data_IF_073438444944
#
_entry.id   IF_073438444944
#
_cell.length_a   1.000
_cell.length_b   1.000
_cell.length_c   1.000
_cell.angle_alpha   90.00
_cell.angle_beta   90.00
_cell.angle_gamma   90.00
#
_symmetry.space_group_name_H-M   'P 1'
#
loop_
_entity.id
_entity.type
_entity.pdbx_description
1 polymer ?
#
# COMPACT_ATOMS: atom_id res chain seq x y z
N UNK A 1 25.87 3.18 1.10
CA UNK A 1 26.16 1.97 -0.33
C UNK A 1 26.53 0.24 -0.08
N UNK A 2 26.50 -0.06 -0.80
CA UNK A 2 27.27 -1.35 -0.06
C UNK A 2 27.60 -2.27 -1.84
N UNK A 3 27.49 -1.25 -2.70
CA UNK A 3 28.25 -1.59 -4.13
C UNK A 3 29.14 -0.21 -3.98
N UNK A 4 30.77 -0.80 -4.43
CA UNK A 4 31.63 0.66 -5.07
C UNK A 4 31.80 0.25 -6.32
N UNK A 5 31.54 1.55 -6.95
CA UNK A 5 31.55 2.06 -8.71
C UNK A 5 32.80 1.87 -9.24
N UNK A 6 33.49 1.63 -10.04
CA UNK A 6 34.71 2.05 -11.22
C UNK A 6 34.36 2.27 -12.65
N UNK A 7 34.08 3.64 -13.32
CA UNK A 7 33.78 4.39 -12.96
C UNK A 7 32.84 4.87 -11.47
N UNK A 8 33.36 6.15 -10.88
CA UNK A 8 31.71 6.67 -9.91
C UNK A 8 30.62 6.95 -10.69
N UNK A 9 29.57 6.30 -10.32
CA UNK A 9 27.92 6.45 -10.53
C UNK A 9 27.92 8.09 -11.01
N UNK A 10 26.85 8.60 -12.03
CA UNK A 10 26.89 9.86 -12.22
C UNK A 10 26.18 10.50 -11.07
N UNK A 11 26.10 11.83 -10.92
CA UNK A 11 26.04 12.40 -9.62
C UNK A 11 24.54 12.19 -9.27
N UNK A 12 23.40 12.79 -10.52
CA UNK A 12 22.46 12.36 -9.92
C UNK A 12 21.91 10.98 -9.39
N UNK A 13 22.09 9.89 -10.16
CA UNK A 13 22.16 8.62 -9.57
C UNK A 13 22.77 8.34 -8.49
N UNK A 14 24.08 8.78 -7.84
CA UNK A 14 24.38 8.94 -6.74
C UNK A 14 23.75 9.49 -5.73
N UNK A 15 23.21 10.58 -5.76
CA UNK A 15 22.54 11.01 -4.71
C UNK A 15 20.97 10.49 -4.56
N UNK A 16 20.28 10.16 -6.11
CA UNK A 16 19.32 9.46 -5.47
C UNK A 16 18.83 8.00 -4.80
N UNK A 17 20.53 7.15 -4.92
CA UNK A 17 20.03 5.96 -4.39
C UNK A 17 20.16 6.34 -2.57
N UNK A 18 20.51 7.40 -2.34
CA UNK A 18 20.79 7.49 -0.64
C UNK A 18 19.31 8.38 -0.64
N UNK A 19 18.51 8.28 -1.19
CA UNK A 19 17.08 9.24 -0.61
C UNK A 19 15.61 8.32 -1.22
N UNK A 20 15.99 6.79 -0.48
CA UNK A 20 15.47 5.52 -0.89
C UNK A 20 14.84 4.95 0.32
N UNK A 21 14.76 5.15 1.07
CA UNK A 21 14.37 4.32 2.43
C UNK A 21 13.56 3.61 2.29
N UNK A 22 14.17 2.43 2.81
CA UNK A 22 12.53 1.34 2.74
C UNK A 22 11.85 1.28 3.55
N UNK A 23 10.32 1.21 3.25
CA UNK A 23 9.14 0.63 4.59
C UNK A 23 9.83 0.27 5.50
N UNK A 24 8.60 0.62 6.08
CA UNK A 24 8.64 -0.50 7.64
C UNK A 24 7.78 -1.60 8.49
N UNK A 25 8.15 -2.76 8.18
CA UNK A 25 6.89 -3.53 8.47
C UNK A 25 7.52 -4.52 9.50
N UNK A 26 6.80 -5.66 10.90
CA UNK A 26 6.77 -6.60 10.74
C UNK A 26 5.87 -7.18 10.17
N UNK A 27 5.42 -8.77 9.57
CA UNK A 27 4.36 -9.28 9.48
C UNK A 27 4.54 -10.49 10.34
N UNK A 28 3.22 -10.59 10.89
CA UNK A 28 2.66 -11.35 11.98
C UNK A 28 2.04 -12.19 12.00
N UNK A 29 1.47 -13.66 12.63
CA UNK A 29 0.56 -14.70 12.08
C UNK A 29 0.73 -15.56 13.11
N UNK A 30 -0.71 -15.48 13.56
CA UNK A 30 -1.36 -16.10 14.96
C UNK A 30 -2.21 -17.58 14.09
N UNK A 31 -1.49 -18.61 14.56
CA UNK A 31 -2.12 -19.85 14.40
C UNK A 31 -2.40 -20.37 15.44
N UNK A 32 -4.36 -20.64 15.33
CA UNK A 32 -5.32 -21.35 15.99
C UNK A 32 -5.69 -22.89 15.86
N UNK A 33 -6.29 -23.25 16.95
CA UNK A 33 -6.49 -25.09 16.65
C UNK A 33 -7.78 -24.94 15.66
N UNK A 34 -8.87 -24.06 14.97
CA UNK A 34 -10.03 -23.68 14.50
C UNK A 34 -9.94 -22.72 13.89
N UNK A 35 -10.40 -21.83 12.78
CA UNK A 35 -10.78 -20.90 12.11
C UNK A 35 -12.31 -20.62 13.07
N UNK A 36 -12.07 -19.96 14.40
CA UNK A 36 -13.30 -19.34 15.11
C UNK A 36 -13.91 -18.45 14.72
N UNK A 37 -13.34 -17.20 13.84
CA UNK A 37 -13.49 -16.27 13.46
C UNK A 37 -14.93 -16.69 12.33
N UNK A 38 -14.67 -17.39 11.89
CA UNK A 38 -15.34 -18.32 10.49
C UNK A 38 -16.92 -18.63 11.39
N UNK A 39 -16.85 -19.30 12.25
CA UNK A 39 -18.62 -19.97 13.31
C UNK A 39 -18.77 -18.26 13.23
N UNK A 40 -18.44 -17.33 13.29
CA UNK A 40 -19.07 -15.98 14.04
C UNK A 40 -19.73 -15.29 12.57
N UNK A 41 -19.58 -16.08 11.47
CA UNK A 41 -19.92 -14.79 10.28
C UNK A 41 -18.80 -14.32 9.87
N UNK A 42 -17.39 -14.27 10.32
CA UNK A 42 -16.31 -13.39 9.62
C UNK A 42 -15.71 -14.26 8.74
N UNK A 43 -15.04 -13.46 7.77
CA UNK A 43 -14.07 -14.06 6.31
C UNK A 43 -12.48 -14.13 6.96
N UNK A 44 -12.63 -13.21 8.20
CA UNK A 44 -11.23 -13.43 8.44
C UNK A 44 -10.01 -11.69 8.56
N UNK A 45 -10.87 -11.26 6.98
CA UNK A 45 -10.57 -9.85 6.80
C UNK A 45 -10.63 -9.02 7.72
N UNK A 46 -10.11 -8.18 8.75
CA UNK A 46 -10.43 -7.53 9.81
C UNK A 46 -9.53 -5.94 9.86
N UNK A 47 -9.97 -4.76 9.74
CA UNK A 47 -9.50 -3.82 9.83
C UNK A 47 -9.49 -2.99 11.50
N UNK A 48 -8.20 -2.63 12.05
CA UNK A 48 -8.47 -1.98 13.31
C UNK A 48 -7.84 -0.90 13.45
N UNK A 49 -8.48 0.57 13.53
CA UNK A 49 -8.08 1.41 14.00
C UNK A 49 -8.04 1.55 15.14
N UNK A 50 -6.58 2.24 15.80
CA UNK A 50 -6.46 2.36 16.91
C UNK A 50 -4.69 2.91 17.62
N UNK A 51 -4.47 3.25 18.46
CA UNK A 51 -3.17 3.24 19.10
C UNK A 51 -2.03 1.99 18.80
N UNK A 52 -1.20 1.94 19.57
CA UNK A 52 -0.42 0.97 19.50
C UNK A 52 -0.89 -0.18 20.59
N UNK A 53 -1.53 0.00 21.03
CA UNK A 53 -2.55 -1.21 21.47
C UNK A 53 -3.31 -2.04 20.81
N UNK A 54 -3.05 -1.30 19.71
CA UNK A 54 -3.61 -2.08 18.64
C UNK A 54 -2.59 -2.05 17.68
N UNK A 55 -1.80 -2.97 17.83
CA UNK A 55 -0.77 -2.86 16.87
C UNK A 55 -0.92 -3.50 15.47
N UNK A 56 -1.92 -3.86 14.83
CA UNK A 56 -2.19 -4.62 13.89
C UNK A 56 -3.37 -3.92 12.45
N UNK A 57 -3.06 -3.07 11.91
CA UNK A 57 -4.66 -2.13 11.07
C UNK A 57 -4.80 -2.90 10.24
N UNK A 58 -4.39 -4.44 9.02
CA UNK A 58 -5.18 -5.05 8.29
C UNK A 58 -4.49 -6.15 8.57
N UNK A 59 -6.20 -7.06 8.41
CA UNK A 59 -5.78 -8.51 9.27
C UNK A 59 -6.20 -9.44 7.95
N UNK A 60 -5.87 -10.58 7.43
CA UNK A 60 -6.60 -11.48 6.75
C UNK A 60 -6.45 -13.12 6.98
N UNK A 61 -7.37 -13.74 6.56
CA UNK A 61 -7.25 -15.02 6.71
C UNK A 61 -5.95 -15.56 6.21
N UNK A 62 -5.33 -16.39 6.44
CA UNK A 62 -3.79 -17.03 6.37
C UNK A 62 -3.82 -18.55 6.44
N UNK A 63 -5.29 -19.49 6.32
CA UNK A 63 -5.87 -20.48 6.82
C UNK A 63 -5.36 -21.21 5.59
N UNK A 64 -4.35 -22.22 5.62
CA UNK A 64 -4.05 -23.07 4.08
C UNK A 64 -6.02 -23.30 3.36
N UNK A 65 -5.61 -23.56 1.71
CA UNK A 65 -6.54 -24.10 0.95
C UNK A 65 -7.63 -25.06 1.48
N UNK A 66 -7.36 -25.99 1.84
CA UNK A 66 -7.49 -27.58 2.61
C UNK A 66 -7.99 -26.91 3.83
N UNK A 67 -8.25 -25.80 4.10
CA UNK A 67 -8.54 -25.82 5.77
C UNK A 67 -7.78 -25.90 6.99
N UNK A 68 -6.47 -26.78 6.66
CA UNK A 68 -5.39 -27.14 7.52
C UNK A 68 -4.89 -25.71 8.05
N UNK A 69 -4.19 -25.57 9.55
CA UNK A 69 -3.35 -24.53 9.95
C UNK A 69 -4.28 -23.10 9.91
N UNK A 70 -5.40 -23.12 10.74
CA UNK A 70 -6.43 -21.43 10.71
C UNK A 70 -5.59 -20.71 11.36
N UNK A 71 -5.16 -19.14 10.22
CA UNK A 71 -4.49 -18.49 10.50
C UNK A 71 -4.75 -17.27 10.07
N UNK A 72 -4.41 -16.14 11.38
CA UNK A 72 -4.46 -14.62 10.87
C UNK A 72 -3.43 -14.20 10.82
N UNK A 73 -3.11 -13.03 9.56
CA UNK A 73 -1.87 -12.62 9.24
C UNK A 73 -2.14 -11.24 9.37
N UNK A 74 -1.24 -10.51 9.80
CA UNK A 74 -1.36 -9.11 9.98
C UNK A 74 0.26 -8.77 9.87
N UNK A 75 0.27 -7.34 9.99
CA UNK A 75 0.96 -6.22 9.39
C UNK A 75 1.16 -5.19 10.73
N UNK A 76 2.45 -4.78 11.69
CA UNK A 76 2.32 -4.19 12.41
C UNK A 76 3.38 -2.96 11.35
N UNK A 77 3.50 -1.64 10.81
CA UNK A 77 3.73 -1.42 9.72
C UNK A 77 4.36 0.03 10.69
N UNK A 78 4.89 0.94 10.16
CA UNK A 78 5.39 2.27 9.97
C UNK A 78 5.85 2.62 11.38
N UNK A 79 5.05 3.60 11.72
CA UNK A 79 5.73 4.07 13.20
C UNK A 79 5.19 2.96 14.48
N UNK A 80 4.22 2.12 14.08
CA UNK A 80 3.90 1.06 14.98
C UNK A 80 5.05 -0.03 15.17
N UNK A 81 5.46 -0.57 13.85
CA UNK A 81 6.60 -0.90 13.94
C UNK A 81 8.10 -0.59 14.35
N UNK A 82 8.45 0.97 14.21
CA UNK A 82 9.20 1.51 14.54
C UNK A 82 9.27 1.29 16.39
N UNK A 83 7.96 1.85 17.34
CA UNK A 83 7.85 1.91 19.05
C UNK A 83 8.28 0.44 19.06
N UNK A 84 7.25 -0.54 18.85
CA UNK A 84 7.21 -1.78 19.24
C UNK A 84 8.16 -3.34 18.59
N UNK A 85 9.26 -2.94 18.20
CA UNK A 85 10.28 -3.17 17.75
C UNK A 85 10.75 -4.12 18.70
N UNK A 86 11.42 -2.84 20.22
CA UNK A 86 11.99 -3.29 21.26
C UNK A 86 11.43 -4.47 22.16
N UNK A 87 9.81 -4.48 22.04
CA UNK A 87 9.62 -6.03 22.66
C UNK A 87 9.68 -7.04 22.17
N UNK A 88 9.51 -7.97 23.16
CA UNK A 88 9.77 -9.70 22.86
C UNK A 88 8.54 -9.62 21.90
N UNK A 89 8.86 -11.12 20.74
CA UNK A 89 7.98 -11.33 19.97
C UNK A 89 6.52 -11.91 20.90
N UNK A 90 6.91 -12.06 22.09
CA UNK A 90 5.51 -12.76 22.90
C UNK A 90 4.74 -11.66 23.52
N UNK A 91 5.73 -10.64 23.65
CA UNK A 91 4.68 -9.73 24.02
C UNK A 91 3.67 -8.88 22.51
N UNK A 92 4.47 -8.59 21.41
CA UNK A 92 3.81 -8.53 20.13
C UNK A 92 2.83 -9.62 19.83
N UNK A 93 3.01 -10.52 20.04
CA UNK A 93 1.55 -11.78 20.26
C UNK A 93 0.55 -11.29 20.81
N UNK A 94 0.87 -11.47 22.15
CA UNK A 94 -0.30 -11.30 23.27
C UNK A 94 -0.93 -9.80 22.94
N UNK A 95 -0.04 -8.71 22.61
CA UNK A 95 -0.98 -7.43 21.79
C UNK A 95 -2.11 -7.78 20.61
N UNK A 96 -1.47 -8.14 19.90
CA UNK A 96 -1.82 -8.65 18.67
C UNK A 96 -3.41 -9.80 18.77
N UNK A 97 -3.17 -10.49 20.15
CA UNK A 97 -4.39 -11.45 20.19
C UNK A 97 -5.20 -10.38 21.19
N UNK A 98 -4.63 -10.02 21.93
CA UNK A 98 -6.10 -9.09 22.69
C UNK A 98 -6.50 -7.92 21.73
N UNK A 99 -6.10 -7.50 20.97
CA UNK A 99 -6.28 -6.64 20.08
C UNK A 99 -7.43 -7.24 19.04
N UNK A 100 -7.24 -8.67 18.70
CA UNK A 100 -7.92 -9.09 17.59
C UNK A 100 -9.52 -9.47 18.83
N UNK A 101 -9.42 -9.44 19.84
CA UNK A 101 -10.00 -10.14 20.88
C UNK A 101 -11.14 -9.50 20.80
N UNK A 102 -10.67 -8.15 21.14
CA UNK A 102 -11.67 -6.68 21.08
C UNK A 102 -12.52 -6.37 19.95
N UNK A 103 -10.87 -6.78 18.63
CA UNK A 103 -12.26 -6.24 17.77
C UNK A 103 -13.09 -7.32 17.07
N UNK A 104 -13.06 -8.28 18.03
CA UNK A 104 -13.96 -9.41 16.62
C UNK A 104 -14.78 -9.76 17.64
N UNK A 105 -14.84 -9.34 19.62
CA UNK A 105 -15.86 -10.10 20.13
C UNK A 105 -15.77 -11.66 20.47
N UNK A 106 -14.28 -12.26 20.39
CA UNK A 106 -13.91 -13.34 20.07
C UNK A 106 -12.98 -13.72 20.82
N UNK A 107 -12.93 -14.11 22.31
CA UNK A 107 -12.20 -14.53 23.39
C UNK A 107 -11.32 -15.67 22.64
N UNK A 108 -11.45 -16.34 22.05
CA UNK A 108 -10.59 -17.30 21.39
C UNK A 108 -9.66 -16.93 20.08
N UNK A 109 -9.60 -15.56 20.29
CA UNK A 109 -8.43 -14.63 19.47
C UNK A 109 -7.15 -14.71 20.43
N UNK A 110 -7.23 -14.62 22.00
CA UNK A 110 -6.22 -14.99 23.09
C UNK A 110 -5.65 -16.28 22.95
N UNK A 111 -6.33 -17.14 22.66
CA UNK A 111 -5.73 -18.51 22.68
C UNK A 111 -4.54 -19.02 21.32
N UNK A 112 -4.02 -18.30 20.79
CA UNK A 112 -2.83 -18.75 19.96
C UNK A 112 -2.31 -20.16 20.17
N UNK A 113 -2.35 -21.29 19.14
CA UNK A 113 -1.25 -22.01 19.58
C UNK A 113 0.28 -22.16 19.00
N UNK A 114 0.21 -21.08 18.08
CA UNK A 114 1.43 -20.66 17.54
C UNK A 114 1.72 -19.27 16.77
N UNK A 115 2.74 -18.51 17.16
CA UNK A 115 3.01 -17.46 16.93
C UNK A 115 4.36 -17.14 15.69
N UNK A 116 4.49 -17.05 14.59
CA UNK A 116 5.51 -16.54 13.57
C UNK A 116 5.30 -15.38 13.55
N UNK A 117 6.72 -14.32 13.21
CA UNK A 117 7.18 -13.09 13.10
C UNK A 117 7.99 -12.76 12.08
N UNK A 118 8.39 -11.83 11.42
CA UNK A 118 9.44 -11.59 10.45
C UNK A 118 9.55 -9.82 10.61
N UNK A 119 10.42 -9.73 11.40
CA UNK A 119 10.46 -8.20 11.03
C UNK A 119 11.57 -7.83 10.02
N UNK A 120 11.23 -7.10 8.97
CA UNK A 120 11.94 -6.90 8.12
C UNK A 120 12.89 -6.00 7.84
N UNK A 121 13.10 -4.65 8.88
CA UNK A 121 13.60 -3.40 9.07
C UNK A 121 14.97 -4.59 9.73
N UNK A 122 15.72 -5.75 10.05
CA UNK A 122 16.05 -6.23 10.14
C UNK A 122 17.52 -6.58 9.24
N UNK A 123 16.42 -7.06 7.98
CA UNK A 123 17.05 -7.58 7.01
C UNK A 123 17.93 -7.04 6.13
N UNK A 124 19.29 -7.63 6.62
CA UNK A 124 20.50 -6.32 6.01
C UNK A 124 20.21 -5.86 4.23
N UNK A 125 19.89 -7.53 3.57
CA UNK A 125 19.90 -7.12 2.05
C UNK A 125 18.92 -6.81 1.39
N UNK A 126 17.69 -6.42 2.55
CA UNK A 126 16.35 -5.93 2.07
C UNK A 126 15.66 -4.54 2.81
N UNK A 127 16.30 -4.11 3.74
CA UNK A 127 16.31 -2.52 4.21
C UNK A 127 15.43 -2.17 5.04
N UNK A 128 14.19 -3.34 4.29
CA UNK A 128 12.62 -2.94 5.10
C UNK A 128 11.69 -3.59 3.72
N UNK A 129 10.48 -3.22 4.11
CA UNK A 129 9.64 -3.67 3.27
C UNK A 129 8.29 -2.99 2.92
N UNK A 130 7.26 -2.85 2.03
CA UNK A 130 7.30 -3.47 0.93
C UNK A 130 8.37 -3.52 0.46
N UNK A 131 8.44 -1.72 -0.29
CA UNK A 131 9.04 -1.23 -0.86
C UNK A 131 10.05 0.27 -0.78
N UNK A 132 10.73 0.68 -1.78
CA UNK A 132 11.31 2.08 -1.12
C UNK A 132 10.39 3.19 -1.12
N UNK A 133 10.13 3.92 -0.04
CA UNK A 133 9.59 5.22 0.05
C UNK A 133 9.66 6.62 -0.50
N UNK A 134 9.31 7.03 -1.56
CA UNK A 134 9.65 8.10 -2.04
C UNK A 134 9.10 9.48 -1.29
N UNK A 135 9.98 10.33 -0.57
CA UNK A 135 9.82 11.35 -0.05
C UNK A 135 9.21 12.77 -0.89
N UNK A 136 9.33 13.35 -0.30
CA UNK A 136 8.29 14.88 -0.85
C UNK A 136 9.48 15.49 -1.80
N UNK A 137 9.15 15.27 -3.73
CA UNK A 137 9.98 15.93 -4.67
C UNK A 137 11.01 14.99 -4.69
N UNK A 138 10.53 13.64 -4.72
CA UNK A 138 11.67 12.76 -4.80
C UNK A 138 11.12 12.51 -6.43
N UNK A 139 9.85 12.77 -6.94
CA UNK A 139 9.65 11.81 -8.31
C UNK A 139 10.55 13.19 -9.68
N UNK A 140 9.95 14.76 -8.71
CA UNK A 140 10.34 15.66 -9.75
C UNK A 140 11.72 15.67 -9.66
N UNK A 141 12.63 15.35 -8.86
CA UNK A 141 14.10 15.27 -8.90
C UNK A 141 14.94 14.64 -9.40
N UNK A 142 14.28 13.22 -8.92
CA UNK A 142 15.39 12.16 -8.94
C UNK A 142 14.66 10.95 -10.15
N UNK A 143 13.10 11.10 -10.44
CA UNK A 143 12.45 9.33 -11.12
C UNK A 143 12.90 10.08 -12.06
N UNK A 144 13.77 10.55 -13.15
CA UNK A 144 13.83 10.17 -14.60
C UNK A 144 15.22 9.25 -14.36
N UNK A 145 16.01 9.46 -13.81
CA UNK A 145 17.04 8.54 -13.71
C UNK A 145 16.97 7.22 -12.41
N UNK A 146 15.63 6.77 -12.65
CA UNK A 146 15.30 5.70 -11.40
C UNK A 146 15.85 4.19 -11.89
N UNK A 147 15.49 4.31 -13.80
CA UNK A 147 15.76 3.52 -13.79
C UNK A 147 16.92 3.61 -15.92
N UNK A 148 17.21 4.57 -15.65
CA UNK A 148 18.08 4.96 -17.16
C UNK A 148 19.38 3.94 -16.53
N UNK A 149 19.93 3.20 -17.78
CA UNK A 149 20.52 2.72 -17.61
C UNK A 149 22.65 3.15 -18.02
N UNK A 150 23.37 3.01 -16.89
CA UNK A 150 25.04 3.21 -16.62
C UNK A 150 26.03 3.00 -17.54
N UNK A 151 26.49 3.00 -18.63
CA UNK A 151 27.08 2.53 -19.57
C UNK A 151 26.72 1.02 -19.84
N UNK A 152 26.50 -0.28 -19.05
CA UNK A 152 26.63 -1.27 -19.02
C UNK A 152 25.36 -1.54 -18.16
N UNK A 153 25.42 -1.19 -16.79
CA UNK A 153 24.80 -1.10 -15.94
C UNK A 153 23.22 -0.87 -16.15
N UNK A 154 22.50 -1.91 -16.50
CA UNK A 154 20.71 -1.90 -16.05
C UNK A 154 19.93 -2.25 -15.10
N UNK A 155 19.34 -1.70 -14.64
CA UNK A 155 18.64 -1.28 -13.75
C UNK A 155 17.23 -1.90 -13.52
N UNK A 156 17.10 -3.35 -12.78
CA UNK A 156 15.77 -4.13 -12.16
C UNK A 156 15.54 -3.57 -10.73
N UNK A 157 14.33 -4.85 -10.30
CA UNK A 157 13.83 -4.49 -9.51
C UNK A 157 12.53 -3.41 -9.38
N UNK A 158 11.73 -4.14 -8.64
CA UNK A 158 10.25 -3.37 -8.70
C UNK A 158 10.09 -2.26 -8.63
N UNK A 159 11.26 -1.40 -7.60
CA UNK A 159 11.32 -0.15 -7.73
C UNK A 159 11.32 0.57 -9.18
N UNK A 160 11.71 -0.33 -9.66
CA UNK A 160 11.89 0.46 -11.77
C UNK A 160 10.73 0.09 -12.48
N UNK A 161 9.88 -0.83 -11.89
CA UNK A 161 8.24 -1.07 -12.86
C UNK A 161 7.83 0.69 -13.04
N UNK A 162 6.81 0.11 -13.78
CA UNK A 162 5.69 1.07 -14.54
C UNK A 162 4.76 0.38 -13.94
N UNK A 163 3.89 -0.22 -13.35
CA UNK A 163 2.96 -0.68 -13.35
C UNK A 163 3.26 -2.10 -12.10
N UNK A 164 2.72 -2.07 -10.94
CA UNK A 164 2.70 -2.50 -9.75
C UNK A 164 3.95 -2.73 -9.34
N UNK A 165 4.56 -1.16 -9.22
CA UNK A 165 5.82 -1.10 -8.57
C UNK A 165 5.87 -1.35 -7.51
N UNK A 166 6.88 -2.07 -6.44
CA UNK A 166 6.71 -2.67 -5.16
C UNK A 166 5.64 -3.67 -4.72
N UNK A 167 5.35 -4.40 -5.76
CA UNK A 167 5.18 -5.84 -6.28
C UNK A 167 5.65 -6.84 -6.80
N UNK A 168 5.32 -8.54 -6.70
CA UNK A 168 5.89 -9.03 -7.34
C UNK A 168 5.87 -8.93 -8.64
N UNK A 169 4.54 -8.61 -8.88
CA UNK A 169 4.63 -8.21 -10.44
C UNK A 169 5.26 -6.96 -10.96
N UNK A 170 5.52 -6.49 -10.16
CA UNK A 170 6.56 -4.94 -10.59
C UNK A 170 7.72 -6.00 -11.16
N UNK A 171 8.26 -6.92 -9.77
CA UNK A 171 9.50 -7.42 -9.60
C UNK A 171 9.72 -8.28 -11.12
N UNK A 172 8.77 -8.80 -11.87
CA UNK A 172 8.79 -9.36 -13.04
C UNK A 172 8.90 -8.23 -14.09
N UNK A 173 8.39 -7.50 -14.25
CA UNK A 173 7.81 -6.30 -15.11
C UNK A 173 9.69 -5.69 -15.21
N UNK A 174 9.90 -5.31 -14.11
CA UNK A 174 11.15 -4.38 -14.53
C UNK A 174 12.20 -5.83 -14.83
N UNK A 175 12.60 -6.86 -14.41
CA UNK A 175 13.49 -8.10 -14.20
C UNK A 175 13.45 -8.40 -16.04
N UNK A 176 12.19 -8.23 -16.70
CA UNK A 176 12.44 -8.97 -17.93
C UNK A 176 12.69 -7.49 -18.50
N UNK A 177 12.37 -6.46 -18.41
CA UNK A 177 12.00 -5.43 -19.33
C UNK A 177 13.98 -5.03 -19.22
N UNK A 178 14.41 -4.93 -18.17
CA UNK A 178 16.08 -4.74 -18.14
C UNK A 178 16.73 -6.32 -18.83
N UNK A 179 16.33 -7.60 -18.84
CA UNK A 179 17.02 -8.49 -19.80
C UNK A 179 16.79 -7.96 -21.36
N UNK A 180 15.46 -7.49 -21.70
CA UNK A 180 15.53 -6.83 -22.82
C UNK A 180 16.09 -5.90 -23.23
N UNK A 181 16.21 -4.94 -22.30
CA UNK A 181 17.04 -3.54 -22.33
C UNK A 181 18.45 -4.16 -22.95
N UNK A 182 19.22 -5.19 -22.15
CA UNK A 182 20.47 -6.04 -22.73
C UNK A 182 20.62 -6.15 -23.63
N UNK A 183 19.13 -7.20 -24.13
CA UNK A 183 19.47 -8.00 -25.31
C UNK A 183 19.25 -6.98 -26.41
N UNK A 184 18.83 -5.62 -26.54
CA UNK A 184 18.48 -5.00 -27.21
C UNK A 184 19.79 -4.17 -27.64
N UNK A 185 20.59 -4.08 -26.69
CA UNK A 185 22.19 -3.13 -26.72
C UNK A 185 23.36 -4.12 -27.74
N UNK A 186 22.71 -6.06 -27.11
CA UNK A 186 23.29 -7.00 -28.24
C UNK A 186 22.31 -7.03 -29.70
N UNK A 187 22.32 -6.00 -30.28
CA UNK A 187 21.26 -6.28 -31.44
C UNK A 187 20.73 -7.60 -31.40
N UNK A 188 19.69 -8.12 -30.58
CA UNK A 188 19.18 -9.64 -30.22
C UNK A 188 17.66 -9.10 -30.45
N UNK A 189 17.25 -7.91 -30.26
CA UNK A 189 16.08 -7.53 -30.21
C UNK A 189 15.76 -6.04 -30.78
N UNK A 190 14.81 -5.74 -31.64
CA UNK A 190 14.63 -3.75 -31.78
C UNK A 190 13.71 -3.00 -30.62
N UNK A 191 13.87 -2.10 -30.44
CA UNK A 191 13.64 -1.30 -29.73
C UNK A 191 12.52 -1.23 -28.71
N UNK A 192 11.52 -1.26 -30.08
CA UNK A 192 9.64 -1.69 -29.31
C UNK A 192 9.68 -2.78 -28.88
N UNK A 193 10.65 -4.43 -28.91
CA UNK A 193 10.56 -4.98 -27.94
C UNK A 193 11.04 -4.86 -26.44
N UNK A 194 11.77 -3.84 -25.83
CA UNK A 194 11.87 -3.47 -24.74
C UNK A 194 10.81 -3.81 -23.66
N UNK A 195 9.67 -2.91 -23.72
CA UNK A 195 8.62 -3.00 -23.31
C UNK A 195 7.49 -3.77 -23.91
N UNK A 196 7.30 -4.74 -22.98
CA UNK A 196 6.26 -5.79 -23.21
C UNK A 196 4.85 -5.14 -22.69
N UNK A 197 3.85 -5.03 -23.27
CA UNK A 197 2.66 -4.42 -23.01
C UNK A 197 2.02 -5.97 -22.20
N UNK A 198 2.15 -6.15 -21.59
CA UNK A 198 1.05 -7.39 -21.00
C UNK A 198 -0.20 -6.35 -21.17
N UNK A 199 -0.71 -6.78 -21.87
CA UNK A 199 -2.48 -6.41 -21.80
C UNK A 199 -2.97 -7.55 -21.52
N UNK A 200 -3.35 -7.05 -19.81
CA UNK A 200 -4.77 -8.16 -19.36
C UNK A 200 -5.38 -7.15 -18.08
N UNK A 201 -6.44 -6.92 -18.65
CA UNK A 201 -7.99 -7.14 -17.76
C UNK A 201 -8.97 -6.44 -18.18
N UNK A 202 -9.84 -7.22 -18.69
CA UNK A 202 -11.10 -6.21 -18.67
C UNK A 202 -12.17 -6.10 -17.61
N UNK A 203 -11.49 -4.65 -17.21
CA UNK A 203 -12.61 -3.66 -16.33
C UNK A 203 -13.46 -3.85 -16.71
N UNK A 204 -14.52 -3.78 -16.03
CA UNK A 204 -16.14 -4.06 -16.03
C UNK A 204 -15.89 -2.24 -15.25
N UNK A 205 -16.91 -1.48 -16.38
CA UNK A 205 -16.88 -0.13 -15.78
C UNK A 205 -17.84 0.09 -14.54
N UNK A 206 -16.65 0.82 -13.47
CA UNK A 206 -17.42 1.00 -12.29
C UNK A 206 -18.45 1.83 -12.77
N UNK A 207 -19.66 1.26 -12.30
CA UNK A 207 -20.90 2.03 -12.55
C UNK A 207 -20.83 2.79 -11.14
N UNK A 208 -20.75 4.42 -12.22
CA UNK A 208 -21.51 5.77 -10.57
C UNK A 208 -19.95 6.41 -10.23
N UNK A 209 -19.94 7.59 -10.58
CA UNK A 209 -19.50 9.16 -9.60
C UNK A 209 -20.77 10.04 -9.95
N UNK A 210 -21.31 10.10 -9.26
CA UNK A 210 -22.35 11.30 -8.92
C UNK A 210 -21.91 12.31 -7.66
N UNK A 211 -22.00 10.99 -6.76
CA UNK A 211 -21.87 11.92 -5.72
C UNK A 211 -21.35 13.04 -4.92
N UNK A 212 -21.49 14.58 -4.48
CA UNK A 212 -20.69 15.66 -4.48
C UNK A 212 -19.86 15.71 -3.50
N UNK A 213 -18.81 15.91 -2.97
CA UNK A 213 -17.55 16.44 -1.83
C UNK A 213 -18.48 17.46 -1.00
N UNK A 214 -17.84 17.20 -0.07
CA UNK A 214 -18.61 17.76 1.25
C UNK A 214 -18.44 19.49 1.25
N UNK A 215 -17.33 19.88 0.86
CA UNK A 215 -17.38 21.26 0.35
C UNK A 215 -17.85 21.83 -0.59
N UNK A 216 -18.27 20.71 -2.13
CA UNK A 216 -19.19 20.92 -2.80
C UNK A 216 -21.03 21.08 -2.23
N UNK A 217 -21.14 20.35 -1.43
CA UNK A 217 -22.31 19.77 -0.91
C UNK A 217 -22.44 21.18 0.27
N UNK A 218 -21.77 21.88 1.04
CA UNK A 218 -21.49 23.29 1.62
C UNK A 218 -21.64 23.93 0.36
N UNK A 219 -21.33 24.49 -0.65
CA UNK A 219 -21.30 25.69 -1.64
C UNK A 219 -22.94 25.13 -2.18
N UNK A 220 -23.31 23.81 -1.94
CA UNK A 220 -24.25 23.96 -2.81
C UNK A 220 -25.50 24.23 -2.29
N UNK A 221 -25.47 23.90 -0.48
CA UNK A 221 -26.15 24.51 0.94
C UNK A 221 -26.07 26.11 0.64
N UNK A 222 -25.23 26.47 0.64
CA UNK A 222 -25.37 28.00 0.86
C UNK A 222 -25.90 28.34 -0.45
N UNK A 223 -25.58 28.38 -1.53
CA UNK A 223 -26.31 28.65 -2.91
C UNK A 223 -28.21 28.58 -2.79
N UNK A 224 -28.25 27.18 -2.36
CA UNK A 224 -29.64 26.89 -1.98
C UNK A 224 -30.13 27.59 -0.76
N UNK A 225 -29.69 28.19 -0.06
CA UNK A 225 -30.43 28.94 1.14
C UNK A 225 -30.21 30.15 0.76
N UNK A 226 -29.71 30.91 0.17
CA UNK A 226 -29.16 32.09 -0.46
C UNK A 226 -30.14 32.09 -1.32
N UNK A 227 -30.62 31.14 -2.75
CA UNK A 227 -31.51 31.15 -3.67
C UNK A 227 -33.09 31.54 -2.91
N UNK A 228 -33.07 30.68 -1.59
CA UNK A 228 -34.09 30.16 -1.19
C UNK A 228 -34.46 31.54 0.06
N UNK A 229 -33.50 32.17 0.92
CA UNK A 229 -34.02 33.60 1.23
C UNK A 229 -34.13 34.42 0.45
N UNK A 230 -33.80 34.56 -0.73
CA UNK A 230 -33.81 35.21 -1.97
C UNK A 230 -35.63 35.01 -2.11
N UNK A 231 -35.87 34.21 -3.03
CA UNK A 231 -37.25 33.78 -3.30
C UNK A 231 -38.48 34.20 -1.86
N UNK A 232 -38.32 34.06 -0.79
CA UNK A 232 -38.73 34.48 0.14
C UNK A 232 -39.45 36.07 0.49
N UNK A 233 -38.03 36.80 -0.11
CA UNK A 233 -38.22 38.25 0.04
C UNK A 233 -38.73 39.21 -1.05
N UNK A 234 -38.63 37.87 -2.23
CA UNK A 234 -39.40 38.30 -3.52
C UNK A 234 -40.65 37.97 -3.48
N UNK A 235 -41.32 37.20 -2.76
CA UNK A 235 -42.64 36.97 -2.33
C UNK A 235 -43.10 37.87 -1.55
N UNK A 236 -42.85 38.19 -0.41
CA UNK A 236 -43.07 39.31 0.21
C UNK A 236 -42.83 40.83 0.01
N UNK A 237 -42.43 41.07 -0.51
CA UNK A 237 -42.27 42.21 -1.83
C UNK A 237 -43.18 42.47 -2.92
N UNK A 238 -43.83 41.38 -3.10
CA UNK A 238 -44.77 41.40 -3.93
C UNK A 238 -44.28 41.70 -5.70
N UNK A 239 -43.13 42.12 -6.00
CA UNK A 239 -42.18 42.11 -7.15
C UNK A 239 -42.94 41.14 -8.15
N UNK A 240 -43.14 39.99 -7.64
CA UNK A 240 -43.91 39.77 -9.16
C UNK A 240 -45.18 39.88 -9.32
N UNK A 241 -45.82 40.41 -9.72
CA UNK A 241 -47.16 40.26 -9.98
C UNK A 241 -47.50 39.67 -11.54
N UNK A 242 -48.05 38.05 -11.19
CA UNK A 242 -48.13 37.72 -12.32
C UNK A 242 -49.60 38.35 -12.67
N UNK A 243 -50.20 38.97 -13.88
CA UNK A 243 -51.69 39.54 -13.91
C UNK A 243 -51.58 38.27 -14.80
N UNK A 244 -52.98 37.75 -14.27
CA UNK A 244 -53.94 36.60 -15.10
C UNK A 244 -54.50 37.40 -16.51
#
# INVERSE_FOLDING_TARGET
>A
MKIHFTPSLPPLRNQMMQRLPMGTVMKVILYYKTAFWRKKGLCGSIYIEGGDEHPVYAIMDDTKPDGSYPALIGFISADKARRLVHLSPNERRDMYAQSLAEATDCPEAKEPIHYEEKNWMEEEYSGGCYTAVYGPGFFTRYGKVLRDPVDRLYFAGTETAVRWSGYMDGAVEAGERAAREVLHKMDKISQDKIWDVVDELHEKPSGGKHSSSVSKILKIMTLSTFVGVASLVFMQNKIFTIDF
#
